data_IF_125289606516
#
_entry.id   IF_125289606516
#
_cell.length_a   1.000
_cell.length_b   1.000
_cell.length_c   1.000
_cell.angle_alpha   90.00
_cell.angle_beta   90.00
_cell.angle_gamma   90.00
#
_symmetry.space_group_name_H-M   'P 1'
#
loop_
_entity.id
_entity.type
_entity.pdbx_description
1 polymer ?
#
# COMPACT_ATOMS: atom_id res chain seq x y z
N UNK A 1 -47.88 9.90 40.15
CA UNK A 1 -46.74 9.61 40.15
C UNK A 1 -46.37 8.58 39.03
N UNK A 2 -47.29 8.82 37.60
CA UNK A 2 -47.42 8.06 36.72
C UNK A 2 -47.27 8.85 35.62
N UNK A 3 -46.53 9.28 34.60
CA UNK A 3 -46.60 9.68 33.47
C UNK A 3 -45.05 9.88 32.81
N UNK A 4 -44.00 9.74 33.66
CA UNK A 4 -42.04 10.07 33.67
C UNK A 4 -41.96 8.77 32.75
N UNK A 5 -42.74 7.56 33.24
CA UNK A 5 -41.67 5.94 32.97
C UNK A 5 -42.45 5.40 31.70
N UNK A 6 -43.74 6.39 30.92
CA UNK A 6 -44.18 5.61 29.60
C UNK A 6 -43.31 5.99 28.58
N UNK A 7 -43.12 7.81 28.81
CA UNK A 7 -42.47 8.87 27.96
C UNK A 7 -40.90 8.36 27.40
N UNK A 8 -40.44 7.75 28.46
CA UNK A 8 -38.83 6.77 28.32
C UNK A 8 -38.95 5.44 27.99
N UNK A 9 -39.69 4.93 27.88
CA UNK A 9 -40.06 3.52 27.03
C UNK A 9 -40.14 4.01 25.55
N UNK A 10 -40.87 4.67 25.24
CA UNK A 10 -41.08 5.38 23.77
C UNK A 10 -40.02 5.33 23.18
N UNK A 11 -39.01 6.42 23.99
CA UNK A 11 -37.71 6.80 23.46
C UNK A 11 -36.51 5.78 23.24
N UNK A 12 -36.85 4.48 24.24
CA UNK A 12 -36.11 3.72 23.73
C UNK A 12 -36.33 2.54 22.92
N UNK A 13 -37.20 2.64 22.69
CA UNK A 13 -38.00 1.81 21.63
C UNK A 13 -37.66 2.19 19.90
N UNK A 14 -37.35 3.97 19.66
CA UNK A 14 -36.86 4.35 18.60
C UNK A 14 -35.22 4.06 18.78
N UNK A 15 -34.54 4.00 19.89
CA UNK A 15 -33.00 3.43 19.99
C UNK A 15 -32.55 1.87 19.57
N UNK A 16 -33.17 1.05 20.35
CA UNK A 16 -33.42 -0.11 20.60
C UNK A 16 -33.58 -0.73 18.39
N UNK A 17 -34.54 0.03 18.12
CA UNK A 17 -34.45 0.09 16.56
C UNK A 17 -33.19 -0.31 15.60
N UNK A 18 -32.14 0.38 16.33
CA UNK A 18 -30.67 0.72 15.06
C UNK A 18 -29.67 -0.20 16.04
N UNK A 19 -29.87 -1.03 17.34
CA UNK A 19 -28.96 -1.47 17.94
C UNK A 19 -28.61 -3.26 17.90
N UNK A 20 -29.87 -3.30 17.70
CA UNK A 20 -30.15 -4.88 18.18
C UNK A 20 -30.39 -5.91 16.89
N UNK A 21 -30.11 -5.05 15.98
CA UNK A 21 -29.78 -6.58 15.05
C UNK A 21 -28.01 -6.82 14.60
N UNK A 22 -26.86 -6.82 15.35
CA UNK A 22 -25.71 -6.83 14.92
C UNK A 22 -25.11 -7.99 15.80
N UNK A 23 -26.16 -8.66 16.54
CA UNK A 23 -25.31 -9.89 17.53
C UNK A 23 -26.21 -10.95 17.92
N UNK A 24 -26.68 -11.68 16.85
CA UNK A 24 -26.41 -13.20 16.69
C UNK A 24 -27.28 -13.23 14.77
N UNK A 25 -26.89 -13.50 13.82
CA UNK A 25 -27.56 -13.90 13.09
C UNK A 25 -26.46 -15.43 12.74
N UNK A 26 -26.76 -16.69 13.04
CA UNK A 26 -26.56 -17.88 12.05
C UNK A 26 -26.83 -16.94 10.52
N UNK A 27 -25.64 -16.14 9.82
CA UNK A 27 -25.64 -16.32 8.69
C UNK A 27 -25.65 -17.24 8.33
N UNK A 28 -26.63 -17.82 7.43
CA UNK A 28 -26.69 -18.30 6.50
C UNK A 28 -26.20 -17.11 5.63
N UNK A 29 -25.03 -17.30 5.41
CA UNK A 29 -23.89 -15.92 4.27
C UNK A 29 -24.63 -17.25 3.19
N UNK A 30 -25.47 -16.98 2.24
CA UNK A 30 -26.05 -17.48 0.96
C UNK A 30 -25.03 -16.23 0.54
N UNK A 31 -23.45 -17.14 -0.38
CA UNK A 31 -22.58 -16.99 -1.13
C UNK A 31 -22.90 -16.62 -2.05
N UNK A 32 -23.33 -15.20 -2.26
CA UNK A 32 -23.61 -14.98 -3.46
C UNK A 32 -22.46 -15.74 -4.44
N UNK A 33 -23.68 -16.79 -5.94
CA UNK A 33 -22.52 -17.49 -6.34
C UNK A 33 -22.05 -17.14 -7.83
N UNK A 34 -21.07 -16.64 -8.25
CA UNK A 34 -21.25 -16.01 -9.68
C UNK A 34 -21.36 -17.23 -10.57
N UNK A 35 -22.32 -17.27 -11.67
CA UNK A 35 -22.88 -17.66 -12.37
C UNK A 35 -21.88 -17.94 -13.64
N UNK A 36 -21.10 -17.46 -13.70
CA UNK A 36 -20.38 -17.18 -14.95
C UNK A 36 -19.33 -15.59 -14.50
N UNK A 37 -18.01 -15.48 -14.96
CA UNK A 37 -17.51 -15.02 -15.02
C UNK A 37 -16.87 -14.07 -16.22
N UNK A 38 -17.41 -13.18 -16.74
CA UNK A 38 -16.39 -12.14 -18.03
C UNK A 38 -15.48 -11.47 -17.72
N UNK A 39 -14.36 -11.56 -17.95
CA UNK A 39 -13.25 -10.75 -17.56
C UNK A 39 -12.44 -10.74 -18.59
N UNK A 40 -12.31 -9.17 -18.98
CA UNK A 40 -11.59 -8.58 -19.80
C UNK A 40 -10.95 -7.29 -18.71
N UNK A 41 -10.12 -7.49 -17.82
CA UNK A 41 -9.29 -6.57 -17.05
C UNK A 41 -8.44 -6.65 -17.73
N UNK A 42 -7.57 -5.46 -17.29
CA UNK A 42 -6.15 -5.02 -17.59
C UNK A 42 -4.72 -5.58 -16.95
N UNK A 43 -4.12 -6.04 -17.82
CA UNK A 43 -2.82 -7.08 -16.45
C UNK A 43 -2.10 -5.65 -15.49
N UNK A 44 -1.37 -6.17 -14.68
CA UNK A 44 -0.87 -5.23 -13.80
C UNK A 44 0.42 -4.92 -14.59
N UNK A 45 0.35 -4.34 -14.33
CA UNK A 45 2.28 -3.06 -15.00
C UNK A 45 3.57 -4.28 -13.91
N UNK A 46 4.46 -3.94 -14.87
CA UNK A 46 6.05 -4.25 -13.79
C UNK A 46 6.63 -3.70 -13.05
N UNK A 47 6.84 -4.17 -11.89
CA UNK A 47 7.73 -3.30 -11.04
C UNK A 47 9.32 -2.89 -11.43
N UNK A 48 9.31 -2.01 -11.16
CA UNK A 48 11.23 -1.68 -10.98
C UNK A 48 12.03 -2.50 -10.51
N UNK A 49 13.06 -3.09 -10.76
CA UNK A 49 13.86 -3.69 -10.22
C UNK A 49 15.16 -3.16 -9.41
N UNK A 50 15.01 -3.83 -8.50
CA UNK A 50 16.13 -3.07 -7.18
C UNK A 50 17.45 -3.65 -7.88
N UNK A 51 18.91 -2.35 -9.05
CA UNK A 51 20.21 -3.37 -9.05
C UNK A 51 20.94 -3.13 -8.13
N UNK A 52 22.11 -3.77 -8.02
CA UNK A 52 22.99 -4.79 -7.29
C UNK A 52 23.03 -3.43 -5.73
N UNK A 53 22.91 -3.53 -4.67
CA UNK A 53 23.57 -3.04 -3.36
C UNK A 53 24.72 -4.01 -3.02
N UNK A 54 25.61 -2.54 -3.21
CA UNK A 54 27.23 -2.57 -2.36
C UNK A 54 27.13 -2.40 -0.69
N UNK A 55 26.22 -1.79 -0.13
CA UNK A 55 26.19 -1.66 1.39
C UNK A 55 27.00 -2.93 2.43
N UNK A 56 26.61 -3.79 2.15
CA UNK A 56 28.01 -4.35 3.10
C UNK A 56 29.66 -4.77 2.51
N UNK A 57 29.38 -4.02 1.17
CA UNK A 57 31.18 -4.31 1.28
C UNK A 57 31.62 -2.87 1.80
N UNK A 58 33.08 -3.13 2.70
CA UNK A 58 33.80 -1.75 2.60
C UNK A 58 34.71 -2.40 1.48
N UNK A 59 35.17 -0.65 0.92
CA UNK A 59 35.79 -0.54 0.06
C UNK A 59 37.16 -1.37 -0.02
N UNK A 60 37.68 -1.86 -1.16
CA UNK A 60 38.80 -2.09 -1.62
C UNK A 60 39.67 -1.44 -1.29
N UNK A 61 40.81 -2.34 -0.36
CA UNK A 61 41.49 -1.25 0.69
C UNK A 61 43.12 -0.68 -0.38
N UNK A 62 42.36 0.41 -1.66
CA UNK A 62 42.80 0.93 -2.13
C UNK A 62 41.93 1.77 -3.07
N UNK A 63 40.86 2.13 -2.60
CA UNK A 63 39.82 2.85 -3.78
C UNK A 63 38.60 3.52 -2.88
N UNK A 64 37.81 4.39 -4.12
CA UNK A 64 36.76 5.15 -3.69
C UNK A 64 35.85 4.38 -3.89
N UNK A 65 34.66 4.44 -2.94
CA UNK A 65 33.76 3.79 -2.80
C UNK A 65 32.90 3.40 -4.17
N UNK A 66 32.42 2.55 -4.29
CA UNK A 66 31.31 2.29 -5.68
C UNK A 66 29.76 2.85 -5.62
N UNK A 67 29.50 3.59 -6.55
CA UNK A 67 28.24 4.38 -6.08
C UNK A 67 27.15 2.94 -6.65
N UNK A 68 26.41 3.11 -5.93
CA UNK A 68 24.71 2.36 -6.48
C UNK A 68 24.53 2.34 -7.64
N UNK A 69 23.74 0.79 -8.23
CA UNK A 69 23.25 1.18 -9.29
C UNK A 69 21.96 1.99 -9.26
N UNK A 70 21.53 2.67 -10.37
CA UNK A 70 20.03 3.09 -10.35
C UNK A 70 19.19 1.85 -10.65
N UNK A 71 17.83 2.31 -10.42
CA UNK A 71 16.79 1.38 -10.63
C UNK A 71 16.44 1.12 -11.61
N UNK A 72 15.75 0.08 -12.14
CA UNK A 72 14.75 0.12 -13.63
C UNK A 72 13.54 0.39 -13.38
N UNK A 73 12.97 1.42 -14.42
CA UNK A 73 11.69 1.76 -14.40
C UNK A 73 10.60 1.11 -14.20
N UNK A 74 9.57 1.01 -13.74
CA UNK A 74 8.13 0.02 -13.81
C UNK A 74 7.31 0.39 -14.86
N UNK A 75 6.46 -0.52 -15.28
CA UNK A 75 5.91 -0.27 -16.01
C UNK A 75 4.05 0.10 -16.03
N UNK A 76 3.37 1.31 -16.37
CA UNK A 76 2.16 0.92 -16.04
C UNK A 76 0.81 0.14 -16.35
N UNK A 77 0.01 -0.04 -15.79
CA UNK A 77 -0.69 -1.30 -15.71
C UNK A 77 -1.69 -0.74 -17.23
N UNK A 78 -2.46 -2.12 -17.44
CA UNK A 78 -2.76 -2.33 -18.76
C UNK A 78 -4.46 -1.30 -18.62
N UNK A 79 -5.10 -1.29 -19.39
CA UNK A 79 -6.28 -0.48 -19.73
C UNK A 79 -7.46 -1.70 -19.57
N UNK A 80 -8.14 -1.93 -18.44
CA UNK A 80 -9.67 -2.72 -19.17
C UNK A 80 -9.86 -2.49 -20.29
N UNK A 81 -10.54 -3.73 -20.89
CA UNK A 81 -10.87 -4.02 -22.54
C UNK A 81 -12.70 -3.66 -22.71
N UNK A 82 -12.96 -4.36 -23.64
CA UNK A 82 -14.67 -4.05 -24.09
C UNK A 82 -15.13 -5.46 -23.84
N UNK A 83 -15.69 -5.43 -22.99
CA UNK A 83 -17.11 -6.39 -23.21
C UNK A 83 -18.59 -5.60 -23.68
N UNK A 84 -19.12 -6.89 -24.73
CA UNK A 84 -19.90 -6.27 -25.46
C UNK A 84 -21.09 -7.50 -26.04
N UNK A 85 -21.85 -7.34 -25.13
CA UNK A 85 -22.66 -8.54 -24.79
C UNK A 85 -24.11 -8.76 -25.37
N UNK A 86 -24.66 -9.52 -25.85
CA UNK A 86 -26.23 -10.22 -25.94
C UNK A 86 -27.01 -11.08 -24.74
N UNK A 87 -27.58 -10.25 -24.22
CA UNK A 87 -28.13 -11.07 -22.92
C UNK A 87 -29.73 -11.58 -23.91
N UNK A 88 -30.16 -13.02 -23.90
CA UNK A 88 -31.62 -13.56 -23.70
C UNK A 88 -32.02 -14.51 -22.96
N UNK A 89 -33.05 -14.34 -22.53
CA UNK A 89 -33.87 -15.47 -21.74
C UNK A 89 -33.94 -16.30 -22.96
N UNK A 90 -33.44 -17.38 -22.86
CA UNK A 90 -34.21 -18.70 -24.18
C UNK A 90 -35.38 -19.59 -23.21
N UNK A 91 -35.94 -18.98 -21.93
CA UNK A 91 -37.30 -20.41 -21.26
C UNK A 91 -38.47 -19.88 -22.23
N UNK A 92 -38.94 -21.35 -22.28
CA UNK A 92 -39.94 -21.16 -23.13
C UNK A 92 -41.21 -20.14 -22.72
N UNK A 93 -41.77 -19.92 -23.41
CA UNK A 93 -43.21 -19.06 -23.28
C UNK A 93 -44.18 -19.85 -22.49
N UNK A 94 -44.30 -19.54 -20.88
CA UNK A 94 -45.51 -19.57 -20.04
C UNK A 94 -45.05 -21.30 -19.58
N UNK A 95 -43.26 -21.36 -19.24
CA UNK A 95 -42.91 -22.64 -18.48
C UNK A 95 -43.57 -21.88 -16.95
N UNK A 96 -44.26 -22.37 -16.34
CA UNK A 96 -44.99 -21.92 -14.61
C UNK A 96 -43.66 -22.75 -13.92
N UNK A 97 -42.51 -23.43 -14.14
CA UNK A 97 -41.76 -24.08 -13.48
C UNK A 97 -40.79 -22.72 -13.02
N UNK A 98 -40.45 -22.30 -11.93
CA UNK A 98 -39.45 -21.16 -11.08
C UNK A 98 -38.58 -21.71 -11.05
N UNK A 99 -38.04 -23.04 -11.71
CA UNK A 99 -36.55 -23.90 -11.07
C UNK A 99 -35.63 -23.67 -11.91
N UNK A 100 -36.37 -23.23 -13.52
CA UNK A 100 -35.06 -23.31 -14.65
C UNK A 100 -35.07 -22.16 -15.34
N UNK A 101 -34.51 -21.03 -15.39
CA UNK A 101 -34.02 -20.40 -16.64
C UNK A 101 -33.27 -20.68 -17.20
N UNK A 102 -32.93 -20.60 -18.52
CA UNK A 102 -32.02 -20.61 -20.03
C UNK A 102 -31.57 -19.09 -20.17
N UNK A 103 -30.50 -18.67 -19.62
CA UNK A 103 -29.95 -17.53 -20.18
C UNK A 103 -29.13 -17.70 -21.50
N UNK A 104 -28.77 -17.07 -22.51
CA UNK A 104 -27.67 -17.04 -23.72
C UNK A 104 -27.16 -15.80 -23.42
N UNK A 105 -25.77 -15.72 -23.50
CA UNK A 105 -24.91 -14.28 -23.21
C UNK A 105 -23.91 -14.29 -24.55
N UNK A 106 -23.93 -13.35 -26.26
CA UNK A 106 -23.23 -13.87 -26.83
C UNK A 106 -22.40 -13.14 -27.64
N UNK A 107 -21.31 -12.04 -27.85
CA UNK A 107 -20.44 -11.12 -27.95
C UNK A 107 -19.27 -11.36 -27.53
N UNK A 108 -18.91 -10.48 -27.58
CA UNK A 108 -16.90 -10.27 -27.27
C UNK A 108 -16.51 -9.73 -26.23
N UNK A 109 -15.38 -10.38 -25.57
CA UNK A 109 -14.90 -9.81 -24.25
C UNK A 109 -13.38 -10.20 -24.83
N UNK A 110 -12.84 -8.66 -24.68
CA UNK A 110 -11.41 -8.37 -25.24
C UNK A 110 -11.70 -8.89 -26.72
N UNK A 111 -10.69 -9.46 -27.44
CA UNK A 111 -10.27 -9.92 -28.67
C UNK A 111 -11.21 -11.49 -28.65
N UNK A 112 -11.99 -11.90 -28.22
CA UNK A 112 -12.56 -13.54 -28.24
C UNK A 112 -14.06 -13.17 -28.21
N UNK A 113 -14.15 -13.88 -28.75
CA UNK A 113 -15.85 -14.45 -28.80
C UNK A 113 -16.18 -15.56 -27.59
N UNK A 114 -17.59 -14.62 -27.28
CA UNK A 114 -18.38 -15.28 -26.11
C UNK A 114 -19.87 -16.06 -26.93
N UNK A 115 -19.93 -16.88 -26.22
CA UNK A 115 -21.43 -17.91 -26.81
C UNK A 115 -21.81 -18.94 -26.24
N UNK A 116 -22.52 -18.22 -24.50
CA UNK A 116 -22.17 -19.42 -23.62
C UNK A 116 -24.32 -19.25 -23.33
N UNK A 117 -24.37 -20.79 -23.03
CA UNK A 117 -25.84 -21.01 -22.73
C UNK A 117 -25.59 -21.59 -21.17
N UNK A 118 -26.58 -20.95 -20.10
CA UNK A 118 -26.50 -20.92 -18.74
C UNK A 118 -28.01 -21.31 -18.56
N UNK A 119 -28.28 -22.05 -17.22
CA UNK A 119 -28.98 -22.50 -17.06
C UNK A 119 -28.85 -21.97 -14.99
N UNK A 120 -29.35 -21.25 -14.74
CA UNK A 120 -29.61 -20.10 -13.81
C UNK A 120 -30.92 -20.70 -12.77
N UNK A 121 -30.71 -20.56 -11.71
CA UNK A 121 -31.36 -20.56 -10.49
C UNK A 121 -31.95 -19.43 -9.21
N UNK A 122 -33.43 -19.06 -9.03
CA UNK A 122 -33.30 -17.76 -8.75
C UNK A 122 -33.01 -17.39 -7.28
N UNK A 123 -32.39 -17.96 -6.29
CA UNK A 123 -31.66 -17.66 -5.55
C UNK A 123 -30.56 -17.20 -4.75
N UNK A 124 -29.58 -17.51 -5.49
CA UNK A 124 -27.68 -17.00 -5.37
C UNK A 124 -26.71 -16.26 -6.03
N UNK A 125 -27.69 -16.17 -7.63
CA UNK A 125 -26.38 -16.36 -8.45
C UNK A 125 -26.08 -15.09 -9.73
N UNK A 126 -25.07 -15.15 -9.77
CA UNK A 126 -24.94 -13.95 -10.49
C UNK A 126 -24.07 -13.29 -11.96
N UNK A 127 -23.87 -13.15 -13.12
CA UNK A 127 -23.41 -12.72 -13.87
C UNK A 127 -22.44 -11.49 -13.31
N UNK A 128 -20.77 -12.23 -13.46
CA UNK A 128 -19.74 -11.32 -13.29
C UNK A 128 -19.32 -10.63 -14.54
N UNK A 129 -19.06 -9.47 -14.79
CA UNK A 129 -18.72 -7.94 -15.65
C UNK A 129 -17.27 -7.81 -15.13
N UNK A 130 -16.59 -8.50 -15.40
CA UNK A 130 -15.07 -7.90 -14.88
C UNK A 130 -14.13 -7.32 -15.94
N UNK A 131 -13.89 -5.70 -15.88
CA UNK A 131 -13.33 -4.66 -17.21
C UNK A 131 -12.23 -4.04 -16.16
N UNK A 132 -12.04 -4.18 -14.87
CA UNK A 132 -11.34 -3.23 -14.39
C UNK A 132 -9.79 -2.89 -14.84
N UNK A 133 -8.97 -1.76 -14.65
CA UNK A 133 -7.89 -1.75 -14.73
C UNK A 133 -6.86 -2.00 -14.07
N UNK A 134 -5.56 -2.63 -14.58
CA UNK A 134 -4.58 -3.24 -14.22
C UNK A 134 -3.72 -2.31 -13.20
N UNK A 135 -3.31 -3.16 -11.93
CA UNK A 135 -2.75 -1.91 -11.13
C UNK A 135 -0.92 -1.38 -11.88
N UNK A 136 -0.55 -0.36 -11.75
CA UNK A 136 0.47 0.15 -12.16
C UNK A 136 1.58 -0.31 -11.20
N UNK A 137 2.77 -0.40 -11.83
CA UNK A 137 4.09 -1.53 -11.46
C UNK A 137 4.45 -0.64 -10.43
N UNK A 138 5.10 -0.95 -9.00
CA UNK A 138 6.42 -0.07 -8.22
C UNK A 138 6.85 0.11 -8.49
N UNK A 139 8.03 1.34 -8.23
CA UNK A 139 9.01 2.31 -8.39
C UNK A 139 10.02 1.57 -7.84
N UNK A 140 11.27 1.12 -8.74
CA UNK A 140 12.33 0.59 -7.99
C UNK A 140 13.15 1.13 -7.08
N UNK A 141 13.79 0.59 -6.13
CA UNK A 141 14.71 0.92 -5.63
C UNK A 141 16.01 1.05 -5.98
N UNK A 142 17.03 2.26 -6.11
CA UNK A 142 17.95 2.27 -6.23
C UNK A 142 19.29 1.46 -5.03
N UNK A 143 20.34 1.09 -5.95
CA UNK A 143 21.22 0.35 -4.26
C UNK A 143 22.10 1.57 -3.60
N UNK A 144 22.51 0.72 -2.73
CA UNK A 144 23.33 1.83 -2.05
C UNK A 144 24.86 2.01 -2.21
N UNK A 145 25.17 3.01 -2.07
CA UNK A 145 26.74 3.13 -2.04
C UNK A 145 27.61 2.51 -1.36
N UNK A 146 29.27 2.24 -1.75
CA UNK A 146 29.93 1.32 -0.99
C UNK A 146 30.84 2.41 0.32
N UNK A 147 30.94 2.08 0.51
CA UNK A 147 32.19 3.03 1.79
C UNK A 147 33.17 3.46 1.45
N UNK A 148 33.99 4.36 1.86
CA UNK A 148 35.46 4.48 1.71
C UNK A 148 36.48 3.55 2.26
N UNK A 149 37.53 3.60 1.59
CA UNK A 149 38.78 2.95 2.25
C UNK A 149 39.67 3.85 3.30
N UNK A 150 39.66 2.97 4.47
CA UNK A 150 40.53 3.81 5.57
C UNK A 150 41.78 4.17 5.34
N UNK A 151 42.14 5.31 5.57
CA UNK A 151 43.48 5.89 5.28
C UNK A 151 44.77 4.95 6.16
N UNK A 152 45.96 5.38 5.86
CA UNK A 152 46.94 4.11 6.92
C UNK A 152 47.19 5.21 7.66
N UNK A 153 47.76 4.70 8.97
CA UNK A 153 48.59 5.76 10.10
C UNK A 153 50.01 5.82 9.60
N UNK A 154 50.17 7.04 9.82
CA UNK A 154 51.84 7.19 9.55
C UNK A 154 52.60 6.19 10.70
N UNK A 155 53.88 6.09 10.35
CA UNK A 155 55.24 5.37 11.51
C UNK A 155 55.38 6.29 12.30
N UNK A 156 55.65 6.07 13.45
CA UNK A 156 56.15 7.30 14.64
C UNK A 156 57.73 7.52 14.36
N UNK A 157 57.91 8.96 14.88
CA UNK A 157 59.36 9.46 14.27
C UNK A 157 60.25 8.43 15.27
N UNK A 158 61.24 8.13 15.07
CA UNK A 158 62.53 7.86 15.38
C UNK A 158 63.50 8.49 15.99
N UNK A 159 64.99 7.97 16.27
CA UNK A 159 65.88 9.06 16.87
C UNK A 159 66.52 9.60 15.32
N UNK A 160 66.22 8.90 13.86
CA UNK A 160 67.18 8.83 13.11
C UNK A 160 66.26 9.59 11.97
N UNK A 161 64.33 9.79 11.52
CA UNK A 161 63.33 9.84 11.21
C UNK A 161 62.54 10.86 11.67
N UNK A 162 61.93 11.55 11.09
CA UNK A 162 60.87 12.16 11.49
C UNK A 162 59.25 11.31 10.99
N UNK A 163 58.35 11.43 11.97
CA UNK A 163 56.96 10.40 11.65
C UNK A 163 56.34 10.79 10.17
N UNK A 164 55.74 9.76 9.75
CA UNK A 164 55.19 9.64 9.25
C UNK A 164 53.73 10.43 8.99
N UNK A 165 53.12 11.22 7.89
CA UNK A 165 51.95 11.48 7.84
C UNK A 165 50.97 10.36 7.84
N UNK A 166 50.12 10.06 8.50
CA UNK A 166 48.89 9.08 7.79
C UNK A 166 48.34 9.81 6.90
N UNK A 167 47.55 8.67 5.96
CA UNK A 167 47.11 8.80 4.58
C UNK A 167 46.11 9.25 4.73
N UNK A 168 44.84 10.19 3.78
CA UNK A 168 43.63 10.40 3.50
C UNK A 168 42.86 9.11 3.38
N UNK A 169 41.59 8.61 3.92
CA UNK A 169 40.55 8.23 3.34
C UNK A 169 39.95 8.55 2.28
N UNK A 170 39.29 7.55 1.38
CA UNK A 170 38.80 7.48 0.35
C UNK A 170 37.30 7.88 0.44
N UNK A 171 37.05 8.58 -0.36
CA UNK A 171 36.07 9.27 -0.71
C UNK A 171 34.78 7.67 -0.41
N UNK A 172 33.55 7.73 0.01
CA UNK A 172 32.48 6.71 -0.43
C UNK A 172 31.68 6.62 -1.74
N UNK A 173 30.83 5.69 -2.27
CA UNK A 173 30.04 5.89 -3.47
C UNK A 173 28.93 6.52 -3.34
N UNK A 174 28.22 7.01 -4.41
CA UNK A 174 27.15 7.64 -4.49
C UNK A 174 26.02 6.55 -4.20
N UNK A 175 24.87 7.08 -4.13
CA UNK A 175 23.51 6.19 -3.75
C UNK A 175 23.41 6.15 -5.07
N UNK A 176 22.56 4.93 -5.59
CA UNK A 176 21.49 4.86 -6.84
C UNK A 176 20.46 5.86 -6.71
N UNK A 177 20.04 6.14 -7.65
CA UNK A 177 18.50 6.62 -7.81
C UNK A 177 17.28 5.41 -8.11
N UNK A 178 16.35 5.82 -7.29
CA UNK A 178 15.31 4.97 -7.34
C UNK A 178 14.38 5.50 -8.67
N UNK A 179 13.56 4.74 -8.87
CA UNK A 179 12.29 5.30 -9.93
C UNK A 179 10.80 5.43 -9.17
N UNK A 180 9.64 6.29 -10.32
CA UNK A 180 8.76 6.41 -9.61
C UNK A 180 7.68 5.01 -9.93
N UNK A 181 7.01 5.19 -8.86
CA UNK A 181 6.01 3.96 -9.47
C UNK A 181 4.75 4.45 -10.65
N UNK A 182 4.64 3.53 -11.23
CA UNK A 182 3.51 3.62 -12.87
C UNK A 182 2.10 3.95 -12.33
N UNK A 183 1.35 4.75 -13.27
CA UNK A 183 0.09 4.30 -13.27
C UNK A 183 -0.86 3.28 -13.36
N UNK A 184 -1.79 3.62 -12.93
CA UNK A 184 -2.98 2.05 -12.81
C UNK A 184 -3.46 2.39 -14.31
N UNK A 185 -3.94 1.05 -15.03
CA UNK A 185 -4.80 1.30 -16.32
C UNK A 185 -6.08 1.65 -15.98
N UNK A 186 -6.39 2.34 -17.06
CA UNK A 186 -8.13 2.64 -16.65
C UNK A 186 -9.15 1.84 -17.15
N UNK A 187 -10.23 1.47 -16.32
CA UNK A 187 -11.34 0.62 -16.83
C UNK A 187 -11.63 0.81 -17.83
N UNK A 188 -12.39 -0.19 -17.96
CA UNK A 188 -13.01 -0.81 -19.70
C UNK A 188 -14.08 -0.27 -19.69
N UNK A 189 -14.36 -1.02 -20.69
CA UNK A 189 -16.21 -0.46 -21.22
C UNK A 189 -16.93 -1.65 -21.50
N UNK A 190 -18.18 -1.96 -20.51
CA UNK A 190 -19.17 -3.11 -20.65
C UNK A 190 -20.54 -2.41 -21.30
N UNK A 191 -20.90 -3.24 -22.22
CA UNK A 191 -21.98 -2.96 -23.15
C UNK A 191 -22.93 -3.79 -23.28
N UNK A 192 -24.15 -3.87 -22.63
CA UNK A 192 -25.14 -5.57 -22.56
C UNK A 192 -26.30 -4.46 -23.48
N UNK A 193 -26.69 -5.62 -24.79
CA UNK A 193 -27.42 -5.81 -25.42
C UNK A 193 -29.07 -6.44 -24.46
N UNK A 194 -29.77 -6.23 -25.04
CA UNK A 194 -30.73 -6.98 -24.35
C UNK A 194 -32.08 -6.53 -25.42
N UNK A 195 -32.99 -7.45 -25.34
CA UNK A 195 -34.48 -6.97 -25.77
C UNK A 195 -35.47 -6.91 -24.26
N UNK A 196 -36.58 -5.34 -24.76
CA UNK A 196 -37.68 -5.18 -23.89
C UNK A 196 -38.10 -6.38 -22.47
N UNK A 197 -38.32 -7.32 -23.18
CA UNK A 197 -38.75 -8.42 -22.76
C UNK A 197 -37.64 -9.08 -21.39
N UNK A 198 -36.69 -9.27 -22.14
CA UNK A 198 -35.75 -9.52 -20.98
C UNK A 198 -34.65 -9.10 -20.15
N UNK A 199 -35.16 -7.49 -19.90
CA UNK A 199 -34.72 -6.54 -18.90
C UNK A 199 -34.50 -7.23 -17.29
N UNK A 200 -35.53 -8.26 -17.59
CA UNK A 200 -35.23 -9.26 -15.86
C UNK A 200 -34.06 -9.31 -15.85
N UNK A 201 -33.37 -9.91 -16.57
CA UNK A 201 -31.32 -10.85 -16.63
C UNK A 201 -30.77 -9.60 -16.14
N UNK A 202 -31.37 -8.27 -15.86
CA UNK A 202 -30.03 -6.92 -15.28
C UNK A 202 -30.34 -7.55 -13.55
N UNK A 203 -31.15 -8.21 -13.29
CA UNK A 203 -31.12 -8.40 -11.30
C UNK A 203 -29.90 -9.21 -11.31
N UNK A 204 -29.62 -9.94 -12.29
CA UNK A 204 -28.04 -11.16 -12.66
C UNK A 204 -26.57 -10.13 -12.39
N UNK A 205 -26.89 -8.92 -12.69
CA UNK A 205 -25.91 -8.39 -13.46
C UNK A 205 -25.09 -7.58 -12.04
N UNK A 206 -23.90 -8.19 -12.30
CA UNK A 206 -22.55 -7.40 -10.96
C UNK A 206 -21.58 -7.28 -11.71
N UNK A 207 -21.23 -5.58 -11.62
CA UNK A 207 -19.31 -5.61 -12.87
C UNK A 207 -18.91 -4.65 -11.59
N UNK A 208 -17.14 -4.90 -12.11
CA UNK A 208 -16.54 -4.16 -11.80
C UNK A 208 -16.18 -3.46 -12.95
N UNK A 209 -15.30 -1.90 -13.01
CA UNK A 209 -15.60 -1.30 -13.99
C UNK A 209 -14.37 0.08 -13.29
N UNK A 210 -13.77 -0.31 -12.49
CA UNK A 210 -12.81 0.21 -11.43
C UNK A 210 -11.69 0.49 -12.07
N UNK A 211 -11.32 1.87 -12.14
CA UNK A 211 -9.68 1.99 -12.59
C UNK A 211 -8.38 1.20 -12.46
N UNK A 212 -7.42 0.56 -12.54
CA UNK A 212 -6.54 0.17 -11.96
C UNK A 212 -5.58 1.15 -10.74
N UNK A 213 -4.97 0.65 -9.83
CA UNK A 213 -4.45 0.86 -8.58
C UNK A 213 -3.33 1.59 -8.81
N UNK A 214 -2.72 2.91 -8.24
CA UNK A 214 -1.38 3.12 -8.72
C UNK A 214 -0.08 2.35 -8.34
N UNK A 215 0.88 2.28 -9.19
CA UNK A 215 1.97 1.96 -8.29
C UNK A 215 3.05 3.02 -7.27
N UNK A 216 3.03 1.89 -6.07
CA UNK A 216 3.77 2.49 -5.04
C UNK A 216 5.24 3.26 -5.99
N UNK A 217 5.59 4.38 -4.73
CA UNK A 217 6.56 5.18 -4.99
C UNK A 217 8.11 4.17 -4.94
N UNK A 218 9.11 4.42 -5.71
CA UNK A 218 10.61 3.73 -5.00
C UNK A 218 11.28 4.64 -4.30
N UNK A 219 12.35 3.78 -3.78
CA UNK A 219 13.39 4.32 -2.80
C UNK A 219 15.05 4.70 -3.73
N UNK A 220 15.18 6.28 -3.43
CA UNK A 220 17.08 6.08 -3.80
C UNK A 220 17.64 5.40 -2.45
N UNK A 221 18.92 5.00 -3.06
CA UNK A 221 19.65 4.08 -2.40
C UNK A 221 20.41 5.47 -1.27
N UNK A 222 21.12 4.51 -0.22
CA UNK A 222 21.90 5.62 0.57
C UNK A 222 23.12 5.81 0.04
N UNK A 223 23.93 6.87 0.03
CA UNK A 223 25.63 6.64 -0.37
C UNK A 223 26.23 6.28 1.01
N UNK A 224 27.14 5.77 0.53
CA UNK A 224 28.60 4.81 1.37
C UNK A 224 29.37 6.22 1.90
N UNK A 225 29.49 5.76 2.96
CA UNK A 225 30.45 6.51 4.22
C UNK A 225 31.94 7.06 3.76
N UNK A 226 32.49 7.92 3.50
CA UNK A 226 33.54 8.08 3.53
C UNK A 226 34.87 7.42 4.44
N UNK A 227 35.78 7.04 4.00
CA UNK A 227 37.03 6.26 4.76
C UNK A 227 37.38 7.19 6.50
N UNK A 228 37.76 6.83 7.08
CA UNK A 228 38.47 7.53 8.05
C UNK A 228 39.47 8.18 7.87
N UNK A 229 40.57 9.22 7.92
CA UNK A 229 41.56 8.97 7.56
C UNK A 229 42.74 8.53 8.79
N UNK A 230 43.81 8.30 8.36
CA UNK A 230 45.46 7.92 9.11
C UNK A 230 45.77 8.52 10.31
N UNK A 231 46.14 7.86 11.38
CA UNK A 231 46.26 8.73 11.94
C UNK A 231 47.83 9.13 11.62
N UNK A 232 48.38 10.50 12.03
CA UNK A 232 49.90 10.88 11.95
C UNK A 232 50.89 10.24 13.17
N UNK A 233 52.12 9.55 12.56
CA UNK A 233 52.95 9.19 13.41
C UNK A 233 53.46 10.28 14.46
N UNK A 234 53.09 9.67 15.94
CA UNK A 234 53.98 10.40 17.17
C UNK A 234 55.01 10.48 17.10
N UNK A 235 55.66 11.88 17.93
CA UNK A 235 57.12 12.78 17.90
C UNK A 235 58.07 12.30 18.50
N UNK A 236 59.08 12.28 17.84
CA UNK A 236 59.93 11.59 19.18
C UNK A 236 61.38 12.32 19.91
N UNK A 237 62.07 12.05 20.99
CA UNK A 237 62.38 12.99 21.67
C UNK A 237 63.70 12.39 22.39
N UNK A 238 64.83 12.76 22.45
CA UNK A 238 65.73 12.28 23.45
C UNK A 238 66.86 13.38 23.71
N UNK A 239 67.32 12.83 24.73
CA UNK A 239 68.78 14.13 24.91
C UNK A 239 70.65 12.93 24.84
N UNK A 240 71.52 13.82 24.95
CA UNK A 240 72.27 13.35 24.44
C UNK A 240 73.54 14.18 25.91
N UNK A 241 73.83 13.65 27.03
CA UNK A 241 74.66 14.54 27.96
C UNK A 241 76.46 13.96 27.54
N UNK A 242 76.63 14.47 27.07
CA UNK A 242 78.44 14.51 27.14
C UNK A 242 78.92 15.48 27.84
N UNK A 243 80.43 15.13 28.52
CA UNK A 243 81.28 16.03 29.27
C UNK A 243 82.53 17.30 29.07
N UNK A 244 81.72 17.85 28.92
CA UNK A 244 82.81 19.82 28.48
C UNK A 244 84.15 19.60 29.60
N UNK A 245 83.59 19.45 30.91
CA UNK A 245 85.09 19.58 30.98
C UNK A 245 85.48 18.72 32.52
N UNK A 246 86.02 19.27 33.62
CA UNK A 246 86.10 18.75 35.15
C UNK A 246 85.72 20.18 35.79
N UNK A 247 84.86 20.01 36.50
CA UNK A 247 85.28 21.21 37.55
C UNK A 247 85.63 20.63 39.29
N UNK A 248 86.66 21.10 39.58
CA UNK A 248 87.42 21.00 41.08
C UNK A 248 86.97 21.83 41.74
N UNK A 249 86.27 21.31 43.16
CA UNK A 249 85.92 22.39 44.13
C UNK A 249 87.33 22.57 44.19
N UNK A 250 87.46 23.69 45.04
CA UNK A 250 88.73 24.28 45.75
C UNK A 250 88.79 23.74 47.51
N UNK A 251 90.08 23.32 47.09
CA UNK A 251 90.46 22.84 48.41
C UNK A 251 90.04 23.40 49.27
N UNK A 252 89.27 22.97 50.85
CA UNK A 252 89.08 23.35 51.78
C UNK A 252 89.52 23.14 53.08
N UNK A 253 90.09 24.23 53.79
CA UNK A 253 90.57 24.18 54.68
C UNK A 253 89.60 23.62 56.05
N UNK A 254 89.82 21.94 56.67
CA UNK A 254 88.99 21.84 57.70
C UNK A 254 89.76 21.55 59.23
N UNK A 255 89.00 22.60 60.14
CA UNK A 255 89.54 22.79 61.43
C UNK A 255 89.13 21.02 62.35
N UNK A 256 90.26 20.24 62.52
CA UNK A 256 90.41 19.53 63.23
C UNK A 256 89.44 19.13 64.69
N UNK A 257 89.80 20.23 64.79
CA UNK A 257 88.66 20.36 66.41
C UNK A 257 89.84 20.35 67.63
N UNK A 258 91.32 19.85 67.21
CA UNK A 258 92.33 20.21 67.79
C UNK A 258 93.31 21.50 67.64
N UNK A 259 92.79 22.51 67.06
CA UNK A 259 93.42 23.61 66.49
C UNK A 259 94.49 23.42 65.25
N UNK A 260 94.70 22.36 64.69
CA UNK A 260 95.62 21.78 63.80
C UNK A 260 94.73 22.08 61.88
N UNK A 261 95.22 22.54 60.92
CA UNK A 261 94.35 22.87 59.86
C UNK A 261 94.82 21.75 58.86
N UNK A 262 93.87 20.85 57.72
CA UNK A 262 94.37 19.93 56.78
C UNK A 262 93.82 20.36 55.96
N UNK A 263 94.47 20.55 54.93
CA UNK A 263 93.82 20.78 53.07
C UNK A 263 93.18 19.27 52.56
N UNK A 264 91.80 19.75 52.56
CA UNK A 264 90.65 18.41 52.23
C UNK A 264 91.13 18.84 50.67
N UNK A 265 91.90 18.40 49.74
CA UNK A 265 91.94 18.07 48.28
C UNK A 265 90.42 18.17 47.88
N UNK A 266 89.77 19.10 47.16
CA UNK A 266 88.51 19.31 46.88
C UNK A 266 88.16 18.32 45.64
N UNK A 267 87.18 17.76 45.46
CA UNK A 267 86.89 16.41 44.41
C UNK A 267 86.42 17.05 42.99
N UNK A 268 87.02 16.57 41.80
CA UNK A 268 86.84 16.75 40.20
C UNK A 268 85.58 16.07 39.83
N UNK A 269 84.41 16.98 39.65
CA UNK A 269 83.27 16.81 38.84
C UNK A 269 82.98 16.52 37.42
N UNK A 270 83.00 15.88 36.85
CA UNK A 270 82.49 15.90 35.54
C UNK A 270 81.43 16.97 35.12
N UNK A 271 82.15 18.17 34.17
CA UNK A 271 80.86 19.19 33.62
C UNK A 271 80.45 18.88 32.44
N UNK A 272 79.10 18.46 32.32
CA UNK A 272 78.28 17.26 31.67
C UNK A 272 77.14 18.88 31.09
N UNK A 273 77.13 18.30 30.12
CA UNK A 273 76.34 19.36 28.91
C UNK A 273 75.39 18.31 28.48
N UNK A 274 73.64 18.75 28.76
CA UNK A 274 73.09 18.19 27.75
C UNK A 274 72.21 18.46 27.06
N UNK A 275 72.57 18.38 25.77
CA UNK A 275 71.93 18.39 24.42
C UNK A 275 70.43 17.58 23.89
N UNK A 276 69.30 18.51 24.00
CA UNK A 276 67.97 18.14 23.58
C UNK A 276 67.73 17.81 22.04
N UNK A 277 67.28 16.87 21.65
CA UNK A 277 66.71 16.60 19.92
C UNK A 277 65.57 16.05 20.37
N UNK A 278 64.53 16.76 19.03
CA UNK A 278 63.62 16.33 18.76
C UNK A 278 63.22 15.56 17.25
N UNK A 279 62.45 15.03 16.93
CA UNK A 279 61.94 14.90 15.74
C UNK A 279 60.81 15.01 15.71
N UNK A 280 60.23 15.66 14.57
CA UNK A 280 58.79 16.13 14.91
C UNK A 280 57.94 14.86 14.28
N UNK A 281 56.26 14.66 14.66
CA UNK A 281 55.76 13.51 14.17
C UNK A 281 55.31 14.32 12.90
N UNK A 282 54.12 12.62 12.60
CA UNK A 282 53.56 13.30 11.22
C UNK A 282 52.31 13.70 11.24
N UNK A 283 51.10 14.07 10.38
CA UNK A 283 50.19 14.66 10.49
C UNK A 283 48.96 13.84 10.46
N UNK A 284 47.83 14.31 10.75
CA UNK A 284 46.57 13.19 10.73
C UNK A 284 46.31 13.09 9.26
N UNK A 285 46.41 11.99 8.49
CA UNK A 285 44.93 12.41 6.92
C UNK A 285 44.25 12.62 7.25
N UNK A 286 43.24 12.95 6.29
CA UNK A 286 42.17 13.59 6.26
C UNK A 286 40.83 12.58 6.17
N UNK A 287 39.64 12.39 6.56
CA UNK A 287 38.89 11.67 5.91
C UNK A 287 37.97 12.14 4.88
N UNK A 288 37.60 10.91 4.18
CA UNK A 288 36.99 11.21 2.75
C UNK A 288 35.46 11.61 2.99
N UNK A 289 35.14 12.05 2.18
CA UNK A 289 33.95 12.76 1.82
C UNK A 289 32.92 11.43 1.79
N UNK A 290 31.91 11.87 2.33
CA UNK A 290 30.41 10.53 2.14
C UNK A 290 30.01 10.45 0.30
N UNK A 291 29.30 9.72 -0.19
CA UNK A 291 28.65 9.88 -1.11
C UNK A 291 27.53 10.82 -0.84
N UNK A 292 27.47 11.29 -2.32
CA UNK A 292 26.06 11.76 -2.37
C UNK A 292 24.82 10.63 -2.77
N UNK A 293 23.54 11.13 -2.16
CA UNK A 293 22.26 10.79 -2.29
C UNK A 293 22.19 11.17 -3.89
N UNK A 294 21.68 10.67 -4.79
CA UNK A 294 21.09 11.06 -6.24
C UNK A 294 19.90 10.75 -6.16
N UNK A 295 18.94 12.56 -5.92
CA UNK A 295 17.66 12.69 -6.39
C UNK A 295 17.33 12.40 -7.52
N UNK A 296 16.28 11.10 -7.42
CA UNK A 296 15.38 10.94 -8.65
C UNK A 296 14.15 11.28 -8.08
N UNK A 297 13.11 11.28 -8.61
CA UNK A 297 11.56 11.43 -8.58
C UNK A 297 11.37 9.95 -7.55
N UNK A 298 10.84 10.10 -6.99
CA UNK A 298 10.25 8.75 -6.28
C UNK A 298 8.68 9.31 -6.01
N UNK A 299 8.26 9.92 -6.72
CA UNK A 299 6.46 9.80 -6.50
C UNK A 299 6.06 8.35 -6.71
N UNK A 300 4.65 8.20 -6.59
CA UNK A 300 3.96 7.15 -6.46
C UNK A 300 3.20 7.45 -8.20
N UNK A 301 3.02 6.24 -8.51
CA UNK A 301 1.53 6.41 -10.04
C UNK A 301 0.53 7.61 -9.38
N UNK A 302 -0.05 7.39 -10.38
CA UNK A 302 -1.85 8.01 -10.29
C UNK A 302 -2.85 7.03 -10.78
N UNK A 303 -3.79 6.87 -9.89
CA UNK A 303 -4.78 5.95 -10.31
C UNK A 303 -5.66 5.99 -11.14
N UNK A 304 -5.90 5.12 -11.88
CA UNK A 304 -6.45 4.73 -12.79
C UNK A 304 -8.11 5.50 -13.01
N UNK A 305 -8.39 5.78 -14.56
CA UNK A 305 -10.03 6.32 -14.26
C UNK A 305 -10.86 5.11 -14.39
N UNK A 306 -12.15 5.36 -13.44
CA UNK A 306 -12.95 4.34 -14.04
C UNK A 306 -13.72 4.09 -15.42
N UNK A 307 -14.17 2.98 -15.46
CA UNK A 307 -14.67 2.60 -17.15
C UNK A 307 -15.89 2.91 -17.37
N UNK A 308 -16.60 2.28 -18.29
CA UNK A 308 -17.89 2.68 -18.77
C UNK A 308 -18.87 1.70 -18.33
N UNK A 309 -20.18 1.42 -17.82
CA UNK A 309 -20.83 0.94 -18.15
C UNK A 309 -22.52 1.22 -19.17
N UNK A 310 -23.07 0.50 -20.22
CA UNK A 310 -23.63 0.95 -20.98
C UNK A 310 -25.02 -0.26 -20.96
N UNK A 311 -26.05 -0.02 -21.09
CA UNK A 311 -27.42 -1.02 -21.09
C UNK A 311 -28.22 -0.29 -22.42
N UNK A 312 -27.80 -1.47 -23.48
CA UNK A 312 -28.86 -1.03 -24.74
C UNK A 312 -30.54 -1.89 -24.66
N UNK A 313 -31.20 -1.62 -24.90
CA UNK A 313 -32.53 -1.90 -24.62
C UNK A 313 -33.27 -1.78 -25.91
N UNK A 314 -33.70 -3.03 -27.04
CA UNK A 314 -34.14 -2.87 -28.28
C UNK A 314 -35.88 -3.25 -27.99
N UNK A 315 -36.43 -2.35 -27.99
CA UNK A 315 -37.87 -2.16 -28.17
C UNK A 315 -38.26 -2.95 -29.77
N UNK A 316 -39.25 -3.70 -29.35
CA UNK A 316 -40.45 -4.71 -30.17
C UNK A 316 -40.30 -3.39 -31.53
N UNK A 317 -40.95 -2.07 -31.27
CA UNK A 317 -41.61 -1.77 -32.51
C UNK A 317 -40.87 0.17 -32.08
N UNK A 318 -40.04 0.40 -32.17
CA UNK A 318 -39.37 1.35 -31.80
C UNK A 318 -37.72 1.40 -31.43
N UNK A 319 -36.98 2.68 -31.38
CA UNK A 319 -35.63 3.04 -31.22
C UNK A 319 -35.49 2.19 -30.27
N UNK A 320 -33.69 2.10 -30.07
CA UNK A 320 -33.58 1.08 -28.78
C UNK A 320 -33.04 2.64 -27.89
N UNK A 321 -33.14 2.02 -26.63
CA UNK A 321 -32.82 3.19 -25.17
C UNK A 321 -31.45 2.79 -24.96
N UNK A 322 -30.99 3.73 -24.36
CA UNK A 322 -29.30 3.40 -23.71
C UNK A 322 -29.65 4.33 -22.05
N UNK A 323 -29.10 3.04 -21.44
CA UNK A 323 -28.66 3.25 -20.01
C UNK A 323 -27.46 3.23 -19.44
N UNK A 324 -27.05 4.09 -18.58
CA UNK A 324 -25.99 3.81 -17.93
C UNK A 324 -26.44 3.19 -15.89
N UNK A 325 -27.26 2.58 -15.45
CA UNK A 325 -27.91 2.29 -14.54
C UNK A 325 -29.37 1.19 -14.85
N UNK A 326 -28.60 -0.23 -14.51
CA UNK A 326 -30.14 -0.63 -14.29
C UNK A 326 -31.05 -0.06 -13.35
N UNK A 327 -32.34 -0.79 -13.10
CA UNK A 327 -33.49 -0.49 -12.30
C UNK A 327 -32.89 -0.85 -10.39
N UNK A 328 -33.02 0.39 -9.90
CA UNK A 328 -33.35 0.09 -8.52
C UNK A 328 -34.23 0.10 -7.32
N UNK A 329 -34.25 -1.19 -6.56
CA UNK A 329 -36.12 -0.84 -6.13
C UNK A 329 -35.08 -0.59 -4.34
N UNK A 330 -35.79 0.64 -4.10
CA UNK A 330 -35.83 0.84 -2.58
C UNK A 330 -37.02 0.90 -2.03
N UNK A 331 -37.18 0.27 -0.74
CA UNK A 331 -38.43 0.38 -0.12
C UNK A 331 -38.31 1.84 1.03
N UNK A 332 -39.32 2.66 0.37
CA UNK A 332 -39.45 3.88 1.11
C UNK A 332 -40.09 3.45 2.29
N UNK A 333 -41.55 2.71 2.43
CA UNK A 333 -41.87 2.81 3.87
C UNK A 333 -42.84 1.66 3.82
N UNK A 334 -43.76 1.12 5.04
CA UNK A 334 -44.25 0.12 5.04
C UNK A 334 -45.19 0.81 6.35
N UNK A 335 -46.45 0.21 6.48
CA UNK A 335 -46.97 0.49 8.05
C UNK A 335 -47.32 -1.21 8.32
N UNK A 336 -47.07 -1.25 9.79
CA UNK A 336 -47.40 -2.46 10.33
C UNK A 336 -48.44 -1.81 11.53
N UNK A 337 -49.62 -3.23 11.66
CA UNK A 337 -50.43 -2.83 12.62
C UNK A 337 -50.61 -4.12 13.14
N UNK A 338 -50.65 -4.27 14.63
CA UNK A 338 -50.82 -5.20 15.45
C UNK A 338 -52.12 -6.15 16.05
N UNK A 339 -52.27 -6.87 16.01
CA UNK A 339 -53.81 -7.53 16.06
C UNK A 339 -54.85 -6.72 16.57
N UNK A 340 -54.40 -6.55 18.23
CA UNK A 340 -55.27 -5.83 18.96
C UNK A 340 -55.32 -4.21 18.62
N UNK A 341 -54.68 -3.54 17.72
CA UNK A 341 -54.22 -2.05 17.56
C UNK A 341 -53.68 -1.44 18.78
N UNK A 342 -53.21 -1.59 19.94
CA UNK A 342 -52.64 -1.19 20.75
C UNK A 342 -51.45 -0.50 20.79
N UNK A 343 -50.66 -0.70 20.13
CA UNK A 343 -49.01 -0.65 19.42
C UNK A 343 -48.25 -1.45 20.28
N UNK A 344 -48.62 -2.48 20.52
CA UNK A 344 -47.28 -3.00 21.40
C UNK A 344 -47.30 -4.72 20.92
N UNK A 345 -46.53 -4.74 20.17
CA UNK A 345 -46.46 -5.87 19.31
C UNK A 345 -45.75 -7.15 20.65
N UNK A 346 -46.91 -8.16 21.20
CA UNK A 346 -46.60 -9.26 22.03
C UNK A 346 -46.31 -10.61 21.01
N UNK A 347 -45.47 -11.51 21.83
CA UNK A 347 -45.09 -12.67 21.10
C UNK A 347 -46.52 -13.60 21.03
N UNK A 348 -46.75 -14.06 19.83
CA UNK A 348 -47.28 -15.23 19.64
C UNK A 348 -48.79 -14.29 18.67
N UNK A 349 -48.99 -12.75 18.88
CA UNK A 349 -49.42 -12.37 18.14
C UNK A 349 -49.43 -11.73 16.78
N UNK A 350 -50.04 -11.71 15.39
CA UNK A 350 -50.23 -11.30 14.32
C UNK A 350 -49.62 -10.00 14.41
N UNK A 351 -48.95 -10.10 13.34
CA UNK A 351 -48.50 -8.45 12.68
C UNK A 351 -48.95 -7.93 11.35
N UNK A 352 -49.95 -7.04 10.80
CA UNK A 352 -50.55 -6.96 9.61
C UNK A 352 -49.52 -6.12 9.00
N UNK A 353 -48.51 -5.90 7.76
CA UNK A 353 -47.74 -5.58 7.65
C UNK A 353 -48.54 -4.70 5.74
N UNK A 354 -48.72 -3.42 5.88
CA UNK A 354 -49.53 -2.67 4.77
C UNK A 354 -48.90 -1.87 4.50
N UNK A 355 -49.27 -1.07 3.06
CA UNK A 355 -48.92 0.45 2.74
C UNK A 355 -47.28 0.30 2.73
N UNK A 356 -46.80 -1.03 1.73
CA UNK A 356 -45.94 -0.90 1.39
C UNK A 356 -45.34 -0.13 -0.05
N UNK A 357 -44.42 0.91 0.21
CA UNK A 357 -43.90 1.16 -0.60
C UNK A 357 -42.60 1.33 -1.25
N UNK A 358 -42.40 1.17 -2.70
CA UNK A 358 -40.90 0.37 -3.08
C UNK A 358 -40.72 1.83 -4.10
N UNK A 359 -39.90 2.56 -3.73
CA UNK A 359 -39.62 3.08 -5.31
C UNK A 359 -38.45 2.73 -5.94
N UNK A 360 -38.87 2.91 -7.84
CA UNK A 360 -37.17 2.60 -8.68
C UNK A 360 -36.52 3.88 -9.06
N UNK A 361 -35.11 3.96 -7.83
CA UNK A 361 -34.16 4.78 -8.03
C UNK A 361 -33.24 4.79 -9.11
N UNK A 362 -33.46 3.48 -9.87
CA UNK A 362 -32.68 3.39 -11.35
C UNK A 362 -33.04 3.75 -12.47
N UNK A 363 -32.97 3.86 -12.87
CA UNK A 363 -32.63 4.90 -14.77
C UNK A 363 -33.86 4.13 -15.97
N UNK A 364 -33.67 2.78 -15.31
CA UNK A 364 -34.75 1.84 -15.90
C UNK A 364 -36.01 1.77 -15.53
N UNK A 365 -37.10 1.29 -16.36
CA UNK A 365 -38.33 0.76 -15.77
C UNK A 365 -37.74 -0.45 -14.98
N UNK A 366 -38.57 -1.33 -14.16
CA UNK A 366 -38.94 -2.76 -13.65
C UNK A 366 -39.17 -3.39 -15.20
N UNK A 367 -38.54 -4.35 -14.75
CA UNK A 367 -39.06 -5.90 -16.09
C UNK A 367 -40.72 -5.47 -16.10
N UNK A 368 -41.32 -5.89 -17.68
CA UNK A 368 -42.63 -5.84 -17.43
C UNK A 368 -42.98 -7.27 -18.04
N UNK A 369 -43.65 -8.36 -18.04
CA UNK A 369 -44.76 -9.20 -18.21
C UNK A 369 -43.82 -10.60 -17.74
N UNK A 370 -42.65 -11.54 -17.83
CA UNK A 370 -42.73 -12.95 -17.27
C UNK A 370 -42.34 -12.30 -16.06
N UNK A 371 -41.20 -11.76 -16.03
CA UNK A 371 -41.02 -11.55 -14.41
C UNK A 371 -41.43 -10.38 -13.84
N UNK A 372 -42.21 -10.34 -13.16
CA UNK A 372 -43.10 -9.53 -12.10
C UNK A 372 -42.28 -9.43 -11.47
N UNK A 373 -41.74 -7.81 -10.58
CA UNK A 373 -41.51 -7.78 -9.15
C UNK A 373 -42.32 -8.15 -8.18
N UNK A 374 -41.84 -9.68 -7.47
CA UNK A 374 -42.21 -9.78 -6.44
C UNK A 374 -41.65 -9.22 -4.77
N UNK A 375 -42.83 -8.73 -4.24
CA UNK A 375 -42.34 -8.41 -2.92
C UNK A 375 -42.96 -9.26 -1.76
N UNK A 376 -42.35 -10.08 -0.99
CA UNK A 376 -42.44 -11.15 0.03
C UNK A 376 -41.85 -10.88 1.35
N UNK A 377 -42.48 -10.72 2.32
CA UNK A 377 -41.76 -10.73 3.65
C UNK A 377 -40.86 -11.90 4.34
N UNK A 378 -40.07 -12.10 4.67
CA UNK A 378 -38.83 -13.22 4.98
C UNK A 378 -39.35 -13.56 6.23
N UNK A 379 -39.15 -14.73 6.33
CA UNK A 379 -39.33 -15.35 8.25
C UNK A 379 -38.13 -15.50 8.75
N UNK A 380 -37.63 -15.11 9.82
CA UNK A 380 -36.77 -14.80 10.81
C UNK A 380 -36.92 -15.78 11.86
N UNK A 381 -36.13 -15.60 12.51
CA UNK A 381 -35.74 -16.39 14.37
C UNK A 381 -37.33 -15.85 15.16
N UNK A 382 -37.14 -14.31 14.68
CA UNK A 382 -38.42 -13.95 15.72
C UNK A 382 -39.96 -13.65 15.13
N UNK A 383 -39.84 -13.32 13.49
CA UNK A 383 -41.34 -13.34 12.77
C UNK A 383 -41.18 -14.38 11.83
N UNK A 384 -42.52 -15.22 11.89
CA UNK A 384 -42.68 -16.59 11.02
C UNK A 384 -43.55 -15.54 9.74
N UNK A 385 -43.08 -15.32 8.47
CA UNK A 385 -43.90 -14.50 7.79
C UNK A 385 -45.00 -15.49 7.08
N UNK A 386 -46.36 -14.69 6.80
CA UNK A 386 -47.13 -16.07 5.81
C UNK A 386 -46.47 -15.86 4.42
N UNK A 387 -46.09 -16.81 3.37
CA UNK A 387 -45.83 -16.90 2.24
C UNK A 387 -46.30 -16.12 1.48
N UNK A 388 -47.07 -14.60 1.75
CA UNK A 388 -47.80 -14.09 0.67
C UNK A 388 -46.84 -13.10 -0.18
N UNK A 389 -46.96 -13.51 -1.58
CA UNK A 389 -46.17 -12.60 -2.67
C UNK A 389 -46.80 -11.74 -2.98
N UNK A 390 -46.44 -10.42 -2.85
CA UNK A 390 -47.49 -9.26 -3.11
C UNK A 390 -46.56 -9.15 -4.93
N UNK A 391 -47.41 -9.08 -6.07
CA UNK A 391 -46.80 -8.74 -7.21
C UNK A 391 -47.10 -7.03 -7.44
N UNK A 392 -46.05 -6.49 -7.89
CA UNK A 392 -46.12 -5.22 -7.86
C UNK A 392 -45.57 -5.11 -9.95
N UNK A 393 -46.89 -3.91 -10.38
CA UNK A 393 -46.61 -4.08 -11.81
C UNK A 393 -45.46 -3.24 -11.85
N UNK A 394 -45.46 -2.91 -13.18
CA UNK A 394 -43.75 -2.25 -13.79
C UNK A 394 -43.84 -0.59 -12.67
N UNK A 395 -42.53 -0.70 -12.13
CA UNK A 395 -42.69 0.64 -11.38
C UNK A 395 -41.46 1.78 -12.53
N UNK A 396 -41.98 2.60 -13.13
CA UNK A 396 -40.75 3.13 -14.25
C UNK A 396 -39.79 3.78 -13.40
N UNK A 397 -38.94 4.14 -13.78
CA UNK A 397 -37.91 5.34 -13.18
C UNK A 397 -38.24 6.26 -12.21
N UNK A 398 -37.60 6.18 -11.40
CA UNK A 398 -37.85 7.90 -10.50
C UNK A 398 -39.53 7.51 -9.74
N UNK A 399 -40.30 6.38 -9.69
CA UNK A 399 -41.82 6.44 -9.51
C UNK A 399 -41.69 5.48 -8.10
N UNK A 400 -42.62 5.62 -7.74
CA UNK A 400 -43.52 4.84 -6.26
C UNK A 400 -44.48 4.02 -6.52
N UNK A 401 -44.38 3.12 -6.23
CA UNK A 401 -45.63 1.88 -6.02
C UNK A 401 -45.83 1.77 -4.52
N UNK A 402 -46.96 1.95 -4.11
CA UNK A 402 -47.78 0.96 -3.19
C UNK A 402 -48.22 -0.01 -3.13
#
# INVERSE_FOLDING_TARGET
MTLSWIKSMAKMISFLNLALFSNFLISFSLQAQTLISLDASGRSGENGSVEHDYSTRRGSASGRGRSGNSASPSTPGQSGGLIDVLMKDLSPDGSIEPQKVFISISGTVGPGLVDQKLEYMPSSQFILFDVHGGRGGNGGQGGDGEGGCNGRDGRDATRSFSGENGTDGCPGGDGGSGTPGSDGGAGGKIRIHMDQKDTHLLMLVKTDISGGPPGDPGKNGRPGEGGRGGQGGSSYSWTTTRVVGKRCDPDRMVNNGNGSRTVQKGACHDVTTTDRHTQSGGFDGRNGADGVIKSGPVNGGTQGLDGQFQITIHQEAGPSQTFTRPYNLVLRSFTMEDENHDGIFEPGEKVFVSGIKVQNIGEIPTPKGKSDVLIFLGSSAWIIADPHMLKAPQIEAGKEYT
#
